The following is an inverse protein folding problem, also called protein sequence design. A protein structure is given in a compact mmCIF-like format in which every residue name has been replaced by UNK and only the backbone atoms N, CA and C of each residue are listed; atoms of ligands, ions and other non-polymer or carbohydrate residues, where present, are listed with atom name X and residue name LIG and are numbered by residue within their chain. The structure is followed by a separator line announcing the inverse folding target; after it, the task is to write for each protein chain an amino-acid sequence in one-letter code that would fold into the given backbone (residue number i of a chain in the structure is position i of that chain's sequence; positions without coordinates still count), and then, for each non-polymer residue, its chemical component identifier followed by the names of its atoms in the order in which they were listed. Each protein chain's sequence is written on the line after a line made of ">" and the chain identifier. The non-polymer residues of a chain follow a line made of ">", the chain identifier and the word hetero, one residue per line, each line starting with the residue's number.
data_IF_960088628946
#
_entry.id   IF_960088628946
#
_cell.length_a   1.000
_cell.length_b   1.000
_cell.length_c   1.000
_cell.angle_alpha   90.00
_cell.angle_beta   90.00
_cell.angle_gamma   90.00
#
_symmetry.space_group_name_H-M   'P 1'
#
loop_
_entity.id
_entity.type
_entity.pdbx_description
1 polymer ?
#
# COMPACT_ATOMS: atom_id res chain seq x y z
N UNK A 1 25.41 -9.01 -5.62
CA UNK A 1 24.53 -8.01 -5.98
C UNK A 1 23.42 -7.70 -5.25
N UNK A 2 23.05 -7.02 -4.57
CA UNK A 2 21.44 -6.56 -3.60
C UNK A 2 20.56 -6.89 -4.66
N UNK A 3 19.50 -8.00 -4.28
CA UNK A 3 18.45 -7.85 -5.09
C UNK A 3 17.42 -6.85 -5.75
N UNK A 4 16.86 -6.57 -6.66
CA UNK A 4 16.34 -5.72 -7.10
C UNK A 4 14.75 -5.37 -6.03
N UNK A 5 14.65 -4.25 -5.55
CA UNK A 5 13.30 -4.34 -4.29
C UNK A 5 12.40 -3.84 -5.55
N UNK A 6 11.20 -4.42 -5.71
CA UNK A 6 9.82 -4.11 -6.16
C UNK A 6 9.12 -3.27 -5.69
N UNK A 7 8.47 -1.91 -6.20
CA UNK A 7 7.60 -1.28 -5.36
C UNK A 7 6.67 -1.47 -5.75
N UNK A 8 4.78 -2.44 -5.90
CA UNK A 8 4.16 -2.17 -6.30
C UNK A 8 2.70 -1.73 -5.59
N UNK A 9 2.16 -0.87 -6.73
CA UNK A 9 1.10 0.12 -6.45
C UNK A 9 0.15 -0.30 -7.09
N UNK A 10 -1.04 -1.53 -6.29
CA UNK A 10 -2.14 -1.72 -7.27
C UNK A 10 -3.32 -0.34 -6.78
N UNK A 11 -3.58 0.48 -8.26
CA UNK A 11 -4.09 1.48 -8.61
C UNK A 11 -5.57 1.41 -9.16
N UNK A 12 -5.93 0.00 -9.95
CA UNK A 12 -6.89 0.17 -10.50
C UNK A 12 -8.41 0.86 -10.44
N UNK A 13 -8.64 0.38 -9.41
CA UNK A 13 -10.39 0.75 -8.97
C UNK A 13 -10.73 2.19 -9.55
N UNK A 14 -12.08 2.10 -9.40
CA UNK A 14 -13.03 3.35 -10.43
C UNK A 14 -12.95 4.60 -9.03
N UNK A 15 -12.54 4.70 -8.14
CA UNK A 15 -12.44 5.66 -7.21
C UNK A 15 -13.87 6.38 -7.30
N UNK A 16 -15.16 5.16 -7.37
CA UNK A 16 -16.33 5.88 -7.33
C UNK A 16 -16.90 6.24 -6.05
N UNK A 17 -16.56 5.85 -4.60
CA UNK A 17 -16.44 6.58 -3.50
C UNK A 17 -16.21 7.59 -3.37
N UNK A 18 -15.59 8.25 -3.96
CA UNK A 18 -14.70 9.51 -4.22
C UNK A 18 -15.52 10.37 -5.45
N UNK A 19 -16.27 10.33 -5.91
CA UNK A 19 -17.11 11.16 -7.10
C UNK A 19 -17.69 12.39 -6.73
N UNK A 20 -17.62 13.24 -6.76
CA UNK A 20 -17.29 13.73 -8.33
C UNK A 20 -15.81 14.04 -8.53
N UNK A 21 -14.95 13.95 -7.66
CA UNK A 21 -13.38 14.75 -8.15
C UNK A 21 -12.41 13.36 -9.29
N UNK A 22 -13.43 11.91 -8.94
CA UNK A 22 -12.53 11.32 -10.15
C UNK A 22 -13.64 10.70 -11.48
N UNK A 23 -14.51 11.82 -11.70
CA UNK A 23 -15.08 11.60 -13.10
C UNK A 23 -13.86 11.88 -14.17
N UNK A 24 -12.48 12.83 -13.89
CA UNK A 24 -11.95 13.37 -15.11
C UNK A 24 -10.64 13.43 -14.53
N UNK A 25 -9.83 12.59 -13.63
CA UNK A 25 -9.09 11.58 -13.28
C UNK A 25 -8.80 10.65 -12.29
N UNK A 26 -7.59 9.79 -12.16
CA UNK A 26 -7.75 8.48 -11.69
C UNK A 26 -7.62 8.90 -9.76
N UNK A 27 -8.25 8.17 -9.17
CA UNK A 27 -7.78 8.68 -7.59
C UNK A 27 -6.83 8.92 -6.92
N UNK A 28 -5.42 8.13 -7.11
CA UNK A 28 -4.54 8.43 -6.77
C UNK A 28 -3.87 9.32 -7.43
N UNK A 29 -4.29 10.70 -8.45
CA UNK A 29 -4.24 11.75 -8.76
C UNK A 29 -4.85 12.88 -8.29
N UNK A 30 -5.53 12.49 -7.51
CA UNK A 30 -7.02 13.76 -6.59
C UNK A 30 -5.42 14.76 -5.53
N UNK A 31 -5.59 15.69 -5.14
CA UNK A 31 -5.10 16.32 -4.66
C UNK A 31 -5.30 16.57 -2.86
N UNK A 32 -4.42 16.34 -2.36
CA UNK A 32 -4.32 16.50 -0.42
C UNK A 32 -3.34 17.09 -0.22
N UNK A 33 -3.37 18.03 0.35
CA UNK A 33 -2.31 19.09 0.79
C UNK A 33 -1.24 19.41 0.01
N UNK A 34 -1.65 19.94 -1.10
CA UNK A 34 -0.88 20.81 -2.42
C UNK A 34 0.13 19.61 -2.87
N UNK A 35 0.10 18.39 -3.02
CA UNK A 35 0.15 17.23 -3.63
C UNK A 35 -0.84 16.83 -3.92
N UNK A 36 -0.37 15.57 -5.22
CA UNK A 36 -1.34 14.25 -5.40
C UNK A 36 -1.37 13.34 -4.43
N UNK A 37 -2.15 12.46 -4.10
CA UNK A 37 -2.47 11.04 -3.27
C UNK A 37 -1.20 10.05 -3.77
N UNK A 38 -0.72 10.25 -4.84
CA UNK A 38 0.41 9.37 -5.21
C UNK A 38 1.91 9.89 -5.18
N UNK A 39 1.86 11.44 -4.86
CA UNK A 39 2.78 12.13 -4.42
C UNK A 39 3.44 11.60 -3.39
N UNK A 40 2.50 11.89 -1.90
CA UNK A 40 2.33 11.16 -0.62
C UNK A 40 2.74 10.20 -0.65
N UNK A 41 2.26 9.09 -1.35
CA UNK A 41 2.20 7.45 -1.12
C UNK A 41 4.12 7.06 -1.97
N UNK A 42 4.00 7.79 -2.96
CA UNK A 42 5.60 7.84 -2.88
C UNK A 42 6.74 8.63 -2.57
N UNK A 43 6.45 9.63 -1.88
CA UNK A 43 7.23 9.93 -0.31
C UNK A 43 8.13 9.18 0.43
N UNK A 44 6.57 8.30 0.63
CA UNK A 44 6.96 7.01 1.82
C UNK A 44 8.12 6.40 1.92
N UNK A 45 8.56 5.94 0.64
CA UNK A 45 9.29 4.98 0.59
C UNK A 45 10.70 5.51 0.13
N UNK A 46 10.82 7.32 0.96
CA UNK A 46 12.23 7.49 0.89
C UNK A 46 13.03 7.08 1.95
N UNK A 47 12.81 6.01 2.46
CA UNK A 47 13.27 5.47 3.56
C UNK A 47 13.70 3.54 3.19
N UNK A 48 13.33 3.58 1.76
CA UNK A 48 14.14 2.14 1.44
C UNK A 48 14.93 1.61 1.35
N UNK A 49 15.82 0.02 1.61
CA UNK A 49 17.03 -0.38 1.43
C UNK A 49 17.48 0.48 -0.21
N UNK A 50 18.37 0.59 -0.65
CA UNK A 50 19.03 0.91 -1.61
C UNK A 50 17.65 1.78 -2.62
N UNK A 51 17.43 2.92 -2.68
CA UNK A 51 16.22 3.65 -3.48
C UNK A 51 17.14 3.55 -4.75
N UNK A 52 18.35 3.43 -5.24
CA UNK A 52 18.86 3.62 -6.45
C UNK A 52 18.67 2.08 -6.98
N UNK A 53 18.57 1.12 -6.18
CA UNK A 53 18.19 -0.39 -7.14
C UNK A 53 17.11 -0.77 -6.94
N UNK A 54 15.81 0.32 -7.06
CA UNK A 54 14.12 -0.16 -6.99
C UNK A 54 13.62 0.38 -7.63
N UNK A 55 12.32 -0.79 -8.25
CA UNK A 55 11.71 -0.60 -9.32
C UNK A 55 9.74 -0.51 -9.07
N UNK A 56 9.98 0.23 -9.68
CA UNK A 56 8.15 0.47 -9.77
C UNK A 56 7.21 -0.11 -10.56
N UNK A 57 6.14 -1.18 -9.81
CA UNK A 57 5.29 -1.56 -11.10
C UNK A 57 3.95 -0.69 -10.24
N UNK A 58 3.10 -0.30 -11.66
CA UNK A 58 1.87 0.43 -11.42
C UNK A 58 0.51 -0.68 -12.02
N UNK A 59 0.25 -0.99 -10.71
CA UNK A 59 -1.31 -1.49 -11.58
C UNK A 59 -2.27 -0.42 -12.09
N UNK A 60 -2.76 -0.10 -13.04
CA UNK A 60 -3.77 0.95 -13.21
C UNK A 60 -5.01 0.11 -13.53
N UNK A 61 -5.74 0.85 -13.52
CA UNK A 61 -7.44 1.07 -14.74
C UNK A 61 -7.35 1.54 -15.74
N UNK A 62 -8.00 0.82 -16.94
CA UNK A 62 -8.35 1.64 -18.22
C UNK A 62 -8.83 2.34 -17.97
N UNK A 63 -8.85 2.99 -19.45
CA UNK A 63 -9.89 4.37 -19.58
C UNK A 63 -8.48 5.74 -18.58
N UNK A 64 -8.80 6.41 -17.80
CA UNK A 64 -7.92 7.22 -17.28
C UNK A 64 -6.40 7.09 -16.60
N UNK A 65 -6.70 5.66 -15.73
CA UNK A 65 -5.61 5.50 -15.58
C UNK A 65 -4.63 4.75 -16.04
N UNK A 66 -4.81 4.16 -16.94
CA UNK A 66 -3.56 3.97 -18.35
C UNK A 66 -3.14 4.75 -18.96
N UNK A 67 -3.63 6.05 -18.72
CA UNK A 67 -3.48 7.45 -19.62
C UNK A 67 -2.61 8.06 -19.08
N UNK A 68 -3.64 8.86 -17.95
CA UNK A 68 -2.95 9.82 -17.18
C UNK A 68 -1.80 9.39 -15.98
N UNK A 69 -1.64 8.30 -15.65
CA UNK A 69 -0.68 8.05 -14.28
C UNK A 69 0.63 7.50 -14.92
N UNK A 70 0.91 6.87 -16.48
CA UNK A 70 2.20 6.68 -16.80
C UNK A 70 2.95 8.33 -17.01
N UNK A 71 1.44 8.79 -17.58
CA UNK A 71 2.20 10.49 -18.37
C UNK A 71 2.54 10.85 -16.97
N UNK A 72 1.74 11.23 -15.73
CA UNK A 72 2.29 11.53 -14.72
C UNK A 72 3.48 11.77 -14.26
N UNK A 73 3.84 9.93 -14.44
CA UNK A 73 4.90 9.38 -13.57
C UNK A 73 5.88 9.46 -14.01
N UNK A 74 6.17 9.90 -15.32
CA UNK A 74 6.94 9.81 -16.54
C UNK A 74 7.50 11.09 -16.42
N UNK A 75 6.69 12.61 -16.65
CA UNK A 75 6.86 13.70 -16.31
C UNK A 75 7.29 14.63 -14.90
N UNK A 76 6.95 13.84 -13.90
CA UNK A 76 7.42 14.31 -12.55
C UNK A 76 8.43 13.47 -11.62
N UNK A 77 8.84 12.31 -12.59
CA UNK A 77 10.13 11.47 -12.22
C UNK A 77 10.71 10.60 -13.10
N UNK A 78 11.55 11.29 -13.94
CA UNK A 78 11.67 10.75 -15.57
C UNK A 78 12.93 9.93 -15.13
N UNK A 79 13.14 9.73 -14.03
CA UNK A 79 14.81 8.89 -13.60
C UNK A 79 14.23 7.64 -13.11
N UNK A 80 12.84 7.67 -12.46
CA UNK A 80 11.92 6.47 -11.84
C UNK A 80 12.56 4.84 -13.20
N UNK A 81 12.83 4.03 -12.43
CA UNK A 81 12.16 2.66 -13.18
C UNK A 81 10.86 2.06 -12.89
N UNK A 82 10.28 2.50 -13.58
CA UNK A 82 8.59 2.09 -13.86
C UNK A 82 7.89 1.56 -14.95
N UNK A 83 7.24 0.44 -14.44
CA UNK A 83 6.04 -0.61 -15.19
C UNK A 83 4.46 -0.12 -14.80
N UNK A 84 4.33 -0.67 -15.99
CA UNK A 84 2.77 -0.60 -16.00
C UNK A 84 1.97 -1.37 -16.46
N UNK A 85 1.00 -1.83 -15.93
CA UNK A 85 0.28 -2.79 -15.99
C UNK A 85 -1.19 -2.38 -15.96
N UNK A 86 -2.14 -2.49 -16.70
CA UNK A 86 -3.65 -2.78 -17.13
C UNK A 86 -4.52 -3.68 -16.61
N UNK A 87 -5.16 -3.45 -15.19
CA UNK A 87 -6.00 -4.16 -14.79
C UNK A 87 -7.53 -3.79 -15.60
N UNK A 88 -7.98 -4.65 -16.81
CA UNK A 88 -9.40 -4.49 -17.13
C UNK A 88 -10.84 -4.92 -16.62
N UNK A 89 -10.64 -6.22 -15.86
CA UNK A 89 -11.18 -6.49 -15.19
C UNK A 89 -11.20 -6.60 -13.15
N UNK A 90 -11.97 -6.07 -12.31
CA UNK A 90 -11.20 -5.54 -11.14
C UNK A 90 -12.57 -6.82 -10.61
N UNK A 91 -10.95 -8.34 -10.42
CA UNK A 91 -11.24 -9.19 -10.01
C UNK A 91 -10.70 -9.32 -8.39
N UNK A 92 -10.02 -8.35 -7.84
CA UNK A 92 -9.54 -8.16 -6.60
C UNK A 92 -8.38 -7.93 -6.91
N UNK A 93 -7.64 -7.97 -5.42
CA UNK A 93 -5.90 -7.03 -5.40
C UNK A 93 -5.03 -8.54 -5.58
N UNK A 94 -5.61 -9.91 -5.51
CA UNK A 94 -4.47 -10.92 -5.83
C UNK A 94 -4.63 -10.97 -7.41
N UNK A 95 -5.73 -10.66 -7.89
CA UNK A 95 -5.64 -10.73 -9.55
C UNK A 95 -5.00 -9.60 -10.66
N UNK A 96 -4.79 -8.29 -9.69
CA UNK A 96 -3.99 -7.38 -9.87
C UNK A 96 -2.77 -7.97 -9.81
N UNK A 97 -1.85 -8.41 -9.27
CA UNK A 97 -0.69 -8.58 -9.05
C UNK A 97 -0.34 -10.01 -9.80
N UNK A 98 -1.58 -10.92 -10.07
CA UNK A 98 -1.93 -11.98 -11.12
C UNK A 98 -1.20 -11.31 -12.29
N UNK A 99 -1.61 -10.40 -12.51
CA UNK A 99 -1.46 -9.66 -14.03
C UNK A 99 0.20 -9.21 -14.21
N UNK A 100 0.73 -8.54 -13.17
CA UNK A 100 1.63 -8.17 -13.17
C UNK A 100 2.96 -8.84 -12.84
N UNK A 101 2.59 -10.45 -12.63
CA UNK A 101 3.46 -11.12 -12.48
C UNK A 101 5.33 -11.48 -13.00
N UNK A 102 5.35 -11.21 -14.39
CA UNK A 102 5.97 -10.48 -15.69
C UNK A 102 7.42 -10.16 -14.65
N UNK A 103 6.78 -8.76 -13.66
CA UNK A 103 7.58 -7.75 -13.24
C UNK A 103 7.87 -8.24 -11.52
N UNK A 104 7.45 -9.15 -11.51
CA UNK A 104 7.02 -9.34 -9.89
C UNK A 104 8.51 -10.83 -9.47
N UNK A 105 9.18 -10.29 -9.05
CA UNK A 105 10.54 -11.39 -8.51
C UNK A 105 11.29 -10.59 -7.42
N UNK A 106 11.78 -11.12 -6.83
CA UNK A 106 12.84 -11.20 -5.64
C UNK A 106 12.24 -9.91 -4.24
N UNK A 107 12.65 -9.63 -3.33
CA UNK A 107 12.15 -8.83 -2.47
C UNK A 107 10.99 -7.75 -2.91
N UNK A 108 9.69 -7.20 -2.44
CA UNK A 108 8.53 -6.78 -3.05
C UNK A 108 8.37 -5.95 -1.76
N UNK A 109 7.72 -4.75 -1.99
CA UNK A 109 6.70 -4.35 -1.12
C UNK A 109 5.55 -3.58 -1.80
N UNK A 110 4.26 -4.26 -1.57
CA UNK A 110 3.25 -3.64 -2.22
C UNK A 110 2.46 -2.88 -1.07
N UNK A 111 1.88 -1.74 -1.62
CA UNK A 111 0.77 -0.78 -1.13
C UNK A 111 -0.37 -0.13 -1.90
N UNK A 112 -1.56 -0.44 -1.35
CA UNK A 112 -2.20 0.60 -1.84
C UNK A 112 -2.53 1.85 -2.02
N UNK A 113 -3.14 2.24 -3.46
CA UNK A 113 -2.97 3.63 -3.85
C UNK A 113 -3.51 5.00 -2.68
N UNK A 114 -4.80 4.06 -1.63
CA UNK A 114 -5.07 5.24 -0.66
C UNK A 114 -4.87 5.26 0.51
N UNK A 115 -3.59 4.60 0.78
CA UNK A 115 -2.96 4.30 2.21
C UNK A 115 -1.90 5.17 2.24
N UNK A 116 -2.00 6.19 3.12
CA UNK A 116 -0.55 6.88 3.65
C UNK A 116 -0.37 6.74 4.88
N UNK A 117 0.98 6.33 5.51
CA UNK A 117 1.31 5.92 7.09
C UNK A 117 2.57 6.32 7.29
N UNK A 118 2.86 6.53 8.34
CA UNK A 118 4.36 7.11 9.16
C UNK A 118 5.12 5.61 8.96
N UNK A 119 5.86 5.03 8.20
CA UNK A 119 6.67 4.16 8.74
C UNK A 119 8.17 3.97 8.12
N UNK A 120 8.83 3.62 8.68
CA UNK A 120 10.01 3.50 8.21
C UNK A 120 10.65 2.27 7.22
N UNK A 121 10.53 2.33 6.56
CA UNK A 121 11.03 0.95 5.27
C UNK A 121 12.92 0.27 5.54
N UNK A 122 13.47 1.34 6.11
CA UNK A 122 15.17 0.90 6.11
C UNK A 122 15.23 -0.70 7.51
N UNK A 123 13.65 -0.92 8.24
CA UNK A 123 14.01 -2.03 8.58
C UNK A 123 14.06 -3.09 7.89
N UNK A 124 13.92 -3.44 6.44
CA UNK A 124 13.59 -4.46 5.22
C UNK A 124 15.02 -4.68 5.12
N UNK A 125 15.83 -3.76 5.74
CA UNK A 125 17.79 -4.30 5.19
C UNK A 125 17.81 -5.60 5.85
N UNK A 126 17.10 -6.30 6.87
CA UNK A 126 17.85 -7.16 7.81
C UNK A 126 16.75 -7.83 8.04
N UNK A 127 15.93 -7.63 7.21
CA UNK A 127 13.96 -8.62 7.49
C UNK A 127 13.95 -9.89 6.86
N UNK A 128 13.82 -10.81 8.25
CA UNK A 128 13.89 -12.15 7.97
C UNK A 128 12.73 -12.67 7.76
N UNK A 129 11.65 -12.64 8.21
CA UNK A 129 10.06 -12.63 7.82
C UNK A 129 9.74 -13.20 6.45
N UNK A 130 9.30 -13.82 6.34
CA UNK A 130 8.36 -14.03 4.32
C UNK A 130 7.76 -12.65 3.85
N UNK A 131 6.99 -12.66 5.01
CA UNK A 131 5.84 -11.84 4.91
C UNK A 131 5.86 -10.37 6.33
N UNK A 132 5.73 -9.16 5.95
CA UNK A 132 5.21 -7.93 6.73
C UNK A 132 3.88 -7.63 6.25
N UNK A 133 3.39 -7.25 7.15
CA UNK A 133 2.26 -6.38 7.15
C UNK A 133 1.91 -5.71 8.53
N UNK A 134 1.79 -4.14 7.88
CA UNK A 134 1.43 -3.39 8.76
C UNK A 134 0.10 -2.63 9.35
N UNK A 135 0.24 -2.88 10.96
CA UNK A 135 -0.89 -2.73 11.23
C UNK A 135 -1.18 -1.97 11.84
N UNK A 136 -2.41 -1.19 12.38
CA UNK A 136 -3.08 -0.50 13.45
C UNK A 136 -4.30 -1.56 13.84
N UNK A 137 -4.49 -0.80 15.11
CA UNK A 137 -5.69 -0.88 15.83
C UNK A 137 -6.80 -0.39 15.59
N UNK A 138 -7.77 -0.50 15.39
CA UNK A 138 -9.33 0.55 15.11
C UNK A 138 -10.49 -0.03 15.41
N UNK A 139 -10.81 0.60 16.29
CA UNK A 139 -12.58 0.79 16.54
C UNK A 139 -13.76 -0.11 15.97
N UNK A 140 -13.67 -0.19 15.03
CA UNK A 140 -14.38 -1.16 14.19
C UNK A 140 -13.61 -1.79 12.68
N UNK A 141 -13.38 -2.92 12.92
CA UNK A 141 -12.43 -3.55 11.62
C UNK A 141 -13.32 -4.16 10.63
N UNK A 142 -14.42 -4.05 10.68
CA UNK A 142 -15.45 -4.82 9.89
C UNK A 142 -15.38 -4.51 7.94
N UNK A 143 -14.90 -3.16 7.89
CA UNK A 143 -14.16 -2.66 6.82
C UNK A 143 -13.15 -3.35 6.04
N UNK A 144 -12.51 -3.49 6.84
CA UNK A 144 -10.59 -4.20 6.62
C UNK A 144 -10.58 -5.60 6.76
N UNK A 145 -9.18 -5.81 6.02
CA UNK A 145 -8.58 -7.22 6.76
C UNK A 145 -8.26 -7.48 8.35
N UNK A 146 -8.17 -8.16 8.72
CA UNK A 146 -7.13 -8.34 9.97
C UNK A 146 -6.63 -9.41 10.17
N UNK A 147 -5.16 -8.98 11.01
CA UNK A 147 -4.30 -9.85 11.62
C UNK A 147 -4.56 -11.04 12.72
N UNK A 148 -4.64 -12.25 12.61
CA UNK A 148 -4.93 -13.25 13.81
C UNK A 148 -3.32 -13.04 14.53
N UNK A 149 -3.03 -13.05 15.07
CA UNK A 149 -1.41 -13.08 16.00
C UNK A 149 -1.56 -14.55 17.02
N UNK A 150 -0.36 -15.23 17.06
CA UNK A 150 -0.40 -16.23 18.19
C UNK A 150 0.03 -16.10 19.21
N UNK A 151 0.32 -16.84 20.01
CA UNK A 151 1.28 -16.66 21.08
C UNK A 151 2.82 -16.06 21.00
N UNK A 152 3.13 -16.88 20.18
CA UNK A 152 4.70 -16.35 19.35
C UNK A 152 5.21 -15.70 18.62
N UNK A 153 3.74 -14.84 18.57
CA UNK A 153 4.44 -13.05 17.79
C UNK A 153 4.24 -13.28 16.09
N UNK A 154 4.15 -14.53 15.65
CA UNK A 154 3.49 -14.77 14.33
C UNK A 154 2.24 -14.20 13.89
N UNK A 155 1.63 -13.98 12.88
CA UNK A 155 0.72 -13.88 12.49
C UNK A 155 0.19 -16.00 12.11
N UNK A 156 -1.09 -16.05 12.01
CA UNK A 156 -1.38 -17.32 12.23
C UNK A 156 -2.13 -17.37 10.64
N UNK A 157 -3.38 -16.47 10.71
CA UNK A 157 -4.36 -16.00 9.45
C UNK A 157 -4.02 -14.49 9.21
N UNK A 158 -5.33 -14.28 8.50
CA UNK A 158 -5.81 -13.15 7.97
C UNK A 158 -7.09 -13.38 7.81
N UNK A 159 -8.26 -11.95 8.28
CA UNK A 159 -9.72 -12.39 8.02
C UNK A 159 -9.98 -11.61 7.14
N UNK A 160 -10.39 -11.25 5.82
CA UNK A 160 -10.94 -10.24 5.15
C UNK A 160 -12.34 -10.00 5.94
N UNK A 161 -12.88 -8.36 6.00
CA UNK A 161 -13.93 -8.52 6.58
C UNK A 161 -14.77 -8.89 7.35
N UNK A 162 -14.23 -9.21 9.11
CA UNK A 162 -14.72 -9.91 10.12
C UNK A 162 -16.44 -9.54 10.02
N UNK A 163 -16.70 -10.27 11.06
CA UNK A 163 -18.23 -9.87 11.23
C UNK A 163 -18.33 -9.38 12.88
N UNK A 164 -16.78 -9.55 13.63
CA UNK A 164 -16.95 -9.15 14.93
C UNK A 164 -15.92 -8.22 14.75
N UNK A 165 -16.46 -7.34 16.39
CA UNK A 165 -15.16 -6.74 16.71
C UNK A 165 -13.95 -7.34 17.94
N UNK A 166 -14.45 -8.94 17.76
CA UNK A 166 -12.52 -8.69 18.58
C UNK A 166 -11.55 -9.22 18.67
N UNK A 167 -11.22 -8.92 16.93
CA UNK A 167 -9.86 -8.46 16.74
C UNK A 167 -9.81 -7.25 15.67
N UNK A 168 -9.67 -6.68 16.16
CA UNK A 168 -9.22 -4.95 15.88
C UNK A 168 -8.24 -4.90 15.40
N UNK A 169 -7.49 -5.48 15.23
CA UNK A 169 -5.70 -5.21 14.28
C UNK A 169 -5.53 -5.31 12.76
N UNK A 170 -6.26 -4.45 12.44
CA UNK A 170 -6.12 -4.11 10.72
C UNK A 170 -5.19 -3.93 10.46
N UNK A 171 -4.97 -4.69 8.83
CA UNK A 171 -4.02 -4.28 8.20
C UNK A 171 -3.90 -3.15 7.53
N UNK A 172 -3.46 -2.33 7.05
CA UNK A 172 -3.83 -1.05 6.85
C UNK A 172 -3.26 -0.67 5.29
N UNK A 173 -3.19 -1.82 4.58
CA UNK A 173 -2.80 -2.41 3.20
C UNK A 173 -1.28 -2.37 2.41
N UNK A 174 -0.52 -2.10 3.21
CA UNK A 174 1.03 -2.15 3.36
C UNK A 174 1.72 -3.58 3.37
N UNK A 175 2.20 -4.17 2.28
CA UNK A 175 2.49 -5.34 2.88
C UNK A 175 4.28 -6.09 2.31
N UNK A 176 5.35 -6.35 3.05
CA UNK A 176 6.18 -6.80 2.34
C UNK A 176 6.20 -8.16 1.99
N UNK A 177 7.12 -8.69 0.94
CA UNK A 177 7.28 -10.43 0.73
C UNK A 177 9.06 -10.20 0.53
N UNK A 178 9.69 -11.05 1.04
CA UNK A 178 10.78 -11.91 1.18
C UNK A 178 10.99 -12.39 -0.31
N UNK A 179 10.03 -13.01 -0.84
CA UNK A 179 9.95 -13.33 -2.03
C UNK A 179 8.77 -13.51 -2.95
N UNK A 180 8.18 -12.26 -3.71
CA UNK A 180 7.31 -12.18 -4.40
C UNK A 180 6.75 -13.53 -5.21
N UNK A 181 7.60 -14.24 -5.70
CA UNK A 181 7.62 -15.69 -5.78
C UNK A 181 6.40 -16.43 -5.29
N UNK A 182 6.82 -16.24 -3.73
CA UNK A 182 6.03 -17.07 -2.74
C UNK A 182 4.69 -16.95 -2.74
N UNK A 183 4.45 -15.30 -2.81
CA UNK A 183 3.23 -14.56 -2.55
C UNK A 183 2.37 -15.49 -4.35
N UNK A 184 3.39 -15.50 -5.51
CA UNK A 184 2.82 -15.75 -7.07
C UNK A 184 2.15 -16.84 -6.74
N UNK A 185 3.12 -18.32 -6.22
CA UNK A 185 2.23 -19.46 -5.86
C UNK A 185 1.31 -19.53 -5.38
N UNK A 186 0.63 -18.87 -3.97
CA UNK A 186 -0.48 -18.90 -3.25
C UNK A 186 -1.23 -18.35 -3.94
N UNK A 187 -1.08 -17.15 -4.84
CA UNK A 187 -2.64 -16.35 -5.54
C UNK A 187 -2.74 -17.69 -6.84
N UNK A 188 -1.73 -18.44 -7.40
CA UNK A 188 -2.18 -19.42 -8.22
C UNK A 188 -3.06 -20.12 -7.86
N UNK A 189 -2.27 -20.92 -6.30
CA UNK A 189 -3.59 -22.07 -5.28
C UNK A 189 -4.69 -21.15 -5.14
N UNK A 190 -5.02 -19.95 -4.86
CA UNK A 190 -6.11 -19.40 -4.82
C UNK A 190 -6.98 -19.25 -5.71
N UNK A 191 -6.25 -18.75 -6.98
CA UNK A 191 -7.28 -18.96 -7.99
C UNK A 191 -7.58 -20.56 -8.59
N UNK A 192 -7.13 -21.41 -8.09
CA UNK A 192 -7.34 -22.70 -8.58
C UNK A 192 -8.10 -23.50 -7.24
N UNK A 193 -8.13 -23.05 -6.15
CA UNK A 193 -9.57 -23.52 -5.70
C UNK A 193 -10.27 -22.54 -5.21
N UNK A 194 -10.31 -21.36 -6.14
CA UNK A 194 -11.76 -20.82 -6.46
C UNK A 194 -11.91 -19.22 -4.75
N UNK A 195 -11.38 -19.66 -4.41
CA UNK A 195 -11.17 -18.55 -3.14
C UNK A 195 -11.27 -17.21 -3.10
N UNK A 196 -13.05 -16.92 -3.17
CA UNK A 196 -13.12 -15.47 -3.56
C UNK A 196 -14.04 -14.95 -2.52
N UNK A 197 -14.09 -13.75 -2.20
CA UNK A 197 -14.96 -12.71 -1.47
C UNK A 197 -16.26 -12.23 -2.65
N UNK A 198 -17.10 -11.81 -3.15
CA UNK A 198 -18.04 -11.24 -3.52
C UNK A 198 -17.62 -11.27 -4.99
N UNK A 199 -16.90 -12.58 -5.70
CA UNK A 199 -16.42 -12.62 -6.92
C UNK A 199 -14.83 -11.62 -7.53
N UNK A 200 -14.31 -11.73 -5.75
CA UNK A 200 -13.18 -11.25 -5.83
C UNK A 200 -12.20 -11.62 -5.15
N UNK A 201 -11.00 -12.08 -5.89
CA UNK A 201 -9.66 -12.57 -5.09
C UNK A 201 -8.60 -11.74 -4.13
N UNK A 202 -9.14 -11.76 -2.67
CA UNK A 202 -8.69 -10.85 -1.80
C UNK A 202 -7.22 -11.02 -1.71
N UNK A 203 -6.13 -10.33 -1.22
CA UNK A 203 -4.81 -10.76 -0.82
C UNK A 203 -4.49 -11.44 0.20
N UNK A 204 -5.35 -10.86 1.88
CA UNK A 204 -5.62 -11.57 2.70
C UNK A 204 -5.54 -13.20 2.42
N UNK A 205 -6.30 -13.90 1.70
CA UNK A 205 -6.74 -15.12 1.47
C UNK A 205 -5.95 -15.61 0.83
N UNK A 206 -4.75 -15.12 -0.34
CA UNK A 206 -3.53 -15.53 -0.78
C UNK A 206 -2.61 -15.57 0.28
N UNK A 207 -1.80 -14.32 0.93
CA UNK A 207 -1.28 -14.31 2.25
C UNK A 207 -1.63 -15.45 3.20
N UNK A 208 -2.59 -15.72 3.46
CA UNK A 208 -3.29 -16.99 4.52
C UNK A 208 -2.96 -18.56 3.73
N UNK A 209 -2.95 -18.27 2.50
CA UNK A 209 -2.24 -19.79 1.97
C UNK A 209 -0.99 -19.80 2.00
N UNK A 210 0.08 -18.54 1.84
CA UNK A 210 1.34 -18.72 2.09
C UNK A 210 1.78 -19.32 3.34
N UNK A 211 0.80 -18.91 4.20
CA UNK A 211 0.79 -19.36 5.61
C UNK A 211 0.60 -20.57 6.37
N UNK A 212 -0.56 -21.06 5.56
CA UNK A 212 -0.42 -22.68 5.35
C UNK A 212 0.40 -23.56 5.12
N UNK A 213 1.29 -23.00 3.66
CA UNK A 213 2.76 -23.58 3.20
C UNK A 213 3.62 -23.50 3.73
N UNK A 214 3.57 -22.98 5.33
CA UNK A 214 4.83 -22.27 5.46
C UNK A 214 5.20 -21.00 6.32
N UNK A 215 4.89 -20.08 5.40
CA UNK A 215 5.39 -19.19 5.27
C UNK A 215 5.55 -18.50 6.70
N UNK A 216 6.67 -17.80 7.21
CA UNK A 216 6.62 -16.83 8.59
C UNK A 216 6.29 -15.18 8.02
N UNK A 217 5.02 -15.38 8.69
CA UNK A 217 4.19 -13.29 8.64
C UNK A 217 4.17 -13.26 9.97
N UNK A 218 5.01 -11.86 9.96
CA UNK A 218 4.83 -10.96 10.99
C UNK A 218 4.35 -9.52 11.20
N UNK A 219 3.35 -8.88 11.81
CA UNK A 219 3.12 -7.63 11.97
C UNK A 219 3.93 -6.83 12.27
N UNK A 220 4.22 -5.80 11.87
CA UNK A 220 4.79 -4.42 11.76
C UNK A 220 3.74 -3.26 12.45
N UNK A 221 3.92 -2.54 13.38
CA UNK A 221 2.51 -1.43 14.18
C UNK A 221 3.24 -0.35 13.51
N UNK A 222 2.06 0.63 13.38
CA UNK A 222 1.84 2.15 12.88
C UNK A 222 1.10 2.81 13.63
N UNK A 223 1.87 4.04 13.97
CA UNK A 223 0.97 4.87 15.05
C UNK A 223 0.01 6.17 14.17
N UNK A 224 0.18 6.28 12.43
CA UNK A 224 -0.59 6.87 11.51
C UNK A 224 -0.58 6.12 10.61
N UNK A 225 -2.44 6.24 10.51
CA UNK A 225 -3.02 5.55 9.32
C UNK A 225 -3.31 6.77 8.52
N UNK A 226 -3.24 7.47 7.41
CA UNK A 226 -3.97 8.48 6.50
C UNK A 226 -4.66 7.62 4.92
N UNK A 227 -6.19 7.38 5.50
CA UNK A 227 -6.83 7.05 4.13
C UNK A 227 -7.46 8.26 3.54
N UNK A 228 -7.36 7.91 1.89
CA UNK A 228 -7.73 8.73 1.08
C UNK A 228 -8.75 7.95 0.20
N UNK A 229 -9.34 6.96 0.43
CA UNK A 229 -10.69 6.09 0.15
C UNK A 229 -11.61 6.67 0.05
N UNK A 230 -12.49 7.71 0.85
CA UNK A 230 -13.78 8.36 0.52
C UNK A 230 -13.39 10.20 0.87
N UNK A 231 -14.36 10.42 0.46
CA UNK A 231 -14.39 11.62 0.58
C UNK A 231 -13.96 12.35 2.05
N UNK A 232 -14.68 11.73 2.71
CA UNK A 232 -14.73 12.33 4.81
C UNK A 232 -13.03 11.89 4.78
N UNK A 233 -12.43 10.68 4.52
CA UNK A 233 -11.27 10.38 4.96
C UNK A 233 -10.10 11.39 4.22
N UNK A 234 -10.22 11.81 2.88
CA UNK A 234 -9.60 12.27 2.36
C UNK A 234 -9.37 14.20 2.81
N UNK A 235 -10.70 14.62 3.26
CA UNK A 235 -10.99 16.07 4.05
C UNK A 235 -9.75 15.54 5.42
N UNK A 236 -10.02 14.36 6.40
CA UNK A 236 -9.31 14.70 7.61
C UNK A 236 -7.46 14.32 7.41
N UNK A 237 -7.50 13.41 6.12
CA UNK A 237 -6.15 13.17 5.52
C UNK A 237 -5.22 14.48 5.99
N UNK A 238 -6.49 15.29 4.44
CA UNK A 238 -5.71 16.84 4.03
C UNK A 238 -5.39 18.09 5.62
N UNK A 239 -6.61 17.86 6.45
CA UNK A 239 -6.00 18.29 7.47
C UNK A 239 -4.89 18.13 8.31
N UNK A 240 -5.00 16.53 8.71
CA UNK A 240 -3.66 16.13 9.32
C UNK A 240 -2.38 16.50 8.35
N UNK A 241 -2.31 16.56 7.07
CA UNK A 241 -0.95 16.82 6.31
C UNK A 241 -0.85 18.66 6.47
N UNK A 242 -1.98 18.75 6.52
CA UNK A 242 -1.61 20.96 6.44
C UNK A 242 -1.52 20.98 7.60
N UNK A 243 -1.76 20.24 8.83
CA UNK A 243 -1.78 20.72 10.33
C UNK A 243 0.15 20.29 10.59
N UNK A 244 0.49 18.97 10.16
CA UNK A 244 1.92 18.86 10.25
C UNK A 244 2.85 19.47 9.42
N UNK A 245 2.47 19.86 7.83
CA UNK A 245 3.37 21.24 7.49
C UNK A 245 3.32 22.58 8.11
N UNK A 246 2.28 22.95 8.71
CA UNK A 246 2.34 24.36 9.67
C UNK A 246 3.08 24.34 10.94
N UNK A 247 3.07 23.04 11.37
CA UNK A 247 4.02 22.92 12.99
C UNK A 247 5.49 22.92 12.22
N UNK A 248 5.60 22.56 11.24
CA UNK A 248 7.73 22.60 10.73
C UNK A 248 7.70 23.73 10.16
N UNK A 249 6.70 25.03 9.68
CA UNK A 249 6.99 26.19 9.73
C UNK A 249 7.41 27.04 10.31
N UNK A 250 6.19 26.91 11.62
CA UNK A 250 6.33 27.62 12.63
C UNK A 250 7.73 27.51 13.63
N UNK A 251 8.09 26.40 13.63
CA UNK A 251 9.43 25.97 14.70
C UNK A 251 10.90 26.49 13.44
N UNK A 252 10.95 26.71 11.85
CA UNK A 252 11.80 27.35 11.13
C UNK A 252 11.61 28.73 11.86
N UNK A 253 10.81 29.34 11.75
CA UNK A 253 10.60 31.04 12.04
C UNK A 253 10.81 31.10 13.83
N UNK A 254 10.95 30.31 14.58
CA UNK A 254 11.20 30.80 15.57
C UNK A 254 12.88 30.30 15.93
N UNK A 255 13.58 29.81 15.08
CA UNK A 255 15.26 29.76 15.08
C UNK A 255 15.75 30.59 14.30
N UNK A 256 14.81 31.79 13.21
CA UNK A 256 15.55 32.90 12.39
C UNK A 256 15.03 34.21 13.97
N UNK A 257 13.95 34.11 14.46
CA UNK A 257 14.20 35.00 15.38
C UNK A 257 14.76 35.59 16.75
N UNK A 258 15.48 34.31 16.87
CA UNK A 258 16.25 34.35 18.33
C UNK A 258 17.69 34.87 18.01
N UNK A 259 17.93 35.87 17.49
CA UNK A 259 19.63 36.07 17.26
C UNK A 259 19.74 37.69 17.10
N UNK A 260 19.08 38.58 17.88
CA UNK A 260 19.53 40.20 18.67
C UNK A 260 19.73 40.66 19.68
N UNK A 261 19.32 40.51 20.87
CA UNK A 261 19.77 41.66 21.52
C UNK A 261 21.17 41.50 22.77
#
# INVERSE_FOLDING_TARGET
>A
MAETLKIVIPMAGWGTRMRPHTYSKPKPLVSVAGKSTLEHLLDMFASVPSPQNTEYVFIVGPYLGEGQIPAFVTEKYPNMKAHFVVQREMKGQSHALYLAREYLHGPMVMCFSDTLMDADFSLLADERADCVAWVMPVPDPRRFGVAEVGADGWVTRFIEKPQTLENNLVVVGCYYFKRAESLLAAIDEQMARGVTLKNEFFLTDAISIMIEQGARTRTEAIRTWLDTGTIDATLDTNRTLLEKAGTHTSTQVDRYTGTQV
#
